data_IF_088686119650
#
_entry.id   IF_088686119650
#
_cell.length_a   1.000
_cell.length_b   1.000
_cell.length_c   1.000
_cell.angle_alpha   90.00
_cell.angle_beta   90.00
_cell.angle_gamma   90.00
#
_symmetry.space_group_name_H-M   'P 1'
#
loop_
_entity.id
_entity.type
_entity.pdbx_description
1 polymer ?
#
# COMPACT_ATOMS: atom_id res chain seq x y z
N UNK A 1 -34.08 -4.39 -0.97
CA UNK A 1 -34.88 -5.53 -0.72
C UNK A 1 -34.15 -6.48 0.02
N UNK A 2 -34.82 -7.68 0.46
CA UNK A 2 -34.34 -8.64 1.46
C UNK A 2 -32.63 -8.52 0.97
N UNK A 3 -32.78 -9.26 -0.61
CA UNK A 3 -31.51 -9.74 -0.37
C UNK A 3 -30.38 -9.17 0.03
N UNK A 4 -30.11 -7.31 -0.53
CA UNK A 4 -29.28 -6.28 0.26
C UNK A 4 -29.32 -6.35 1.05
N UNK A 5 -30.50 -6.04 2.24
CA UNK A 5 -30.16 -6.61 3.54
C UNK A 5 -29.23 -7.62 4.24
N UNK A 6 -29.77 -8.91 3.17
CA UNK A 6 -28.53 -9.78 3.42
C UNK A 6 -27.45 -9.50 3.10
N UNK A 7 -26.94 -8.96 2.31
CA UNK A 7 -25.10 -9.10 1.68
C UNK A 7 -25.03 -7.62 2.56
N UNK A 8 -25.81 -6.63 3.11
CA UNK A 8 -25.09 -5.68 4.16
C UNK A 8 -24.57 -6.38 5.35
N UNK A 9 -25.68 -7.23 5.86
CA UNK A 9 -24.78 -8.22 6.49
C UNK A 9 -24.16 -9.16 6.73
N UNK A 10 -23.86 -9.95 5.21
CA UNK A 10 -22.66 -9.98 5.04
C UNK A 10 -21.08 -9.45 5.62
N UNK A 11 -21.69 -8.22 4.61
CA UNK A 11 -20.41 -7.14 4.77
C UNK A 11 -20.20 -6.76 5.83
N UNK A 12 -21.25 -6.44 7.34
CA UNK A 12 -20.92 -5.80 8.62
C UNK A 12 -19.99 -7.03 9.19
N UNK A 13 -20.88 -8.22 8.97
CA UNK A 13 -20.44 -9.95 9.80
C UNK A 13 -18.48 -9.77 9.33
N UNK A 14 -18.46 -9.53 7.99
CA UNK A 14 -16.91 -9.71 7.97
C UNK A 14 -16.36 -8.44 7.75
N UNK A 15 -16.31 -7.72 8.21
CA UNK A 15 -15.66 -6.33 9.08
C UNK A 15 -15.41 -7.47 10.32
N UNK A 16 -16.28 -7.13 11.14
CA UNK A 16 -16.10 -7.99 12.44
C UNK A 16 -15.19 -8.67 12.60
N UNK A 17 -15.13 -9.66 11.69
CA UNK A 17 -14.39 -11.09 11.64
C UNK A 17 -13.32 -10.58 11.02
N UNK A 18 -12.64 -9.46 10.15
CA UNK A 18 -11.59 -8.48 10.17
C UNK A 18 -10.89 -7.81 11.26
N UNK A 19 -11.86 -7.39 12.29
CA UNK A 19 -11.12 -6.53 13.39
C UNK A 19 -10.85 -7.75 14.14
N UNK A 20 -11.85 -8.25 14.57
CA UNK A 20 -11.33 -9.49 15.37
C UNK A 20 -10.28 -10.38 15.23
N UNK A 21 -9.84 -10.68 13.77
CA UNK A 21 -9.36 -11.90 13.67
C UNK A 21 -7.74 -10.86 13.65
N UNK A 22 -7.47 -9.51 13.17
CA UNK A 22 -6.45 -8.92 13.30
C UNK A 22 -6.21 -9.24 14.57
N UNK A 23 -7.18 -8.75 15.33
CA UNK A 23 -6.88 -8.50 17.18
C UNK A 23 -6.57 -9.16 17.38
N UNK A 24 -6.73 -10.46 17.50
CA UNK A 24 -6.98 -11.76 18.22
C UNK A 24 -5.70 -12.72 18.12
N UNK A 25 -6.18 -12.68 16.71
CA UNK A 25 -5.69 -13.79 16.07
C UNK A 25 -4.76 -13.64 14.76
N UNK A 26 -3.41 -12.14 14.75
CA UNK A 26 -2.91 -12.13 14.00
C UNK A 26 -3.14 -11.77 12.89
N UNK A 27 -4.04 -11.58 12.06
CA UNK A 27 -4.52 -12.05 10.59
C UNK A 27 -3.95 -11.10 9.94
N UNK A 28 -3.43 -11.46 8.70
CA UNK A 28 -2.09 -11.13 7.62
C UNK A 28 -3.34 -11.45 6.36
N UNK A 29 -2.25 -10.92 5.32
CA UNK A 29 -2.54 -10.90 3.90
C UNK A 29 -3.01 -12.18 3.64
N UNK A 30 -3.04 -13.24 3.89
CA UNK A 30 -3.50 -14.50 3.93
C UNK A 30 -5.01 -15.04 4.13
N UNK A 31 -5.23 -14.87 5.29
CA UNK A 31 -6.68 -14.97 6.07
C UNK A 31 -7.05 -13.64 5.50
N UNK A 32 -6.81 -12.46 5.46
CA UNK A 32 -7.94 -11.06 4.89
C UNK A 32 -8.19 -11.57 3.37
N UNK A 33 -6.97 -12.36 2.67
CA UNK A 33 -7.71 -12.55 1.10
C UNK A 33 -8.64 -13.66 1.09
N UNK A 34 -8.62 -14.86 2.04
CA UNK A 34 -9.61 -15.54 2.56
C UNK A 34 -10.66 -14.77 2.88
N UNK A 35 -10.89 -14.29 4.00
CA UNK A 35 -11.89 -13.83 3.68
C UNK A 35 -12.41 -12.71 3.06
N UNK A 36 -12.31 -12.06 2.41
CA UNK A 36 -13.06 -11.03 1.12
C UNK A 36 -13.15 -12.39 0.20
N UNK A 37 -12.67 -13.08 0.35
CA UNK A 37 -13.16 -14.39 -1.23
C UNK A 37 -14.27 -15.46 -0.55
N UNK A 38 -14.09 -15.50 0.87
CA UNK A 38 -15.60 -15.90 1.08
C UNK A 38 -16.98 -15.30 1.10
N UNK A 39 -16.69 -13.88 1.42
CA UNK A 39 -17.68 -12.78 1.31
C UNK A 39 -17.99 -12.69 -0.07
N UNK A 40 -17.35 -12.96 -0.68
CA UNK A 40 -17.63 -12.65 -2.28
C UNK A 40 -18.42 -13.61 -2.76
N UNK A 41 -17.85 -15.02 -2.06
CA UNK A 41 -18.68 -15.95 -2.48
C UNK A 41 -19.85 -16.29 -1.80
N UNK A 42 -20.25 -16.14 -0.54
CA UNK A 42 -21.59 -16.31 -0.30
C UNK A 42 -22.45 -14.85 -0.60
N UNK A 43 -21.55 -13.64 -0.70
CA UNK A 43 -22.51 -12.48 -1.64
C UNK A 43 -23.27 -13.33 -2.98
N UNK A 44 -22.65 -13.24 -3.93
CA UNK A 44 -22.77 -14.50 -5.40
C UNK A 44 -24.16 -15.37 -5.10
N UNK A 45 -24.09 -16.27 -3.98
CA UNK A 45 -24.99 -17.26 -3.85
C UNK A 45 -25.80 -16.77 -3.30
N UNK A 46 -26.23 -15.77 -2.47
CA UNK A 46 -27.60 -14.62 -1.54
C UNK A 46 -28.19 -14.07 -2.64
N UNK A 47 -27.56 -13.66 -4.01
CA UNK A 47 -28.16 -12.80 -5.48
C UNK A 47 -28.94 -14.24 -6.15
N UNK A 48 -28.35 -15.33 -5.97
CA UNK A 48 -29.00 -16.48 -6.54
C UNK A 48 -27.93 -16.62 -8.03
N UNK A 49 -26.87 -16.00 -8.05
CA UNK A 49 -25.41 -16.57 -8.91
C UNK A 49 -25.25 -18.22 -9.31
N UNK A 50 -25.11 -18.69 -10.52
CA UNK A 50 -25.03 -19.88 -10.84
C UNK A 50 -23.31 -19.92 -10.90
N UNK A 51 -23.06 -21.31 -10.46
CA UNK A 51 -21.93 -21.40 -10.55
C UNK A 51 -21.04 -20.75 -11.39
N UNK A 52 -21.45 -20.89 -12.85
CA UNK A 52 -20.46 -20.69 -14.10
C UNK A 52 -21.12 -19.24 -14.59
N UNK A 53 -21.42 -18.16 -13.66
CA UNK A 53 -21.65 -16.84 -13.74
C UNK A 53 -20.79 -16.47 -12.14
N UNK A 54 -20.71 -16.98 -11.52
CA UNK A 54 -19.26 -16.90 -10.21
C UNK A 54 -18.25 -17.20 -11.29
N UNK A 55 -17.95 -18.33 -11.80
CA UNK A 55 -16.75 -18.74 -12.39
C UNK A 55 -16.28 -17.28 -13.38
N UNK A 56 -17.08 -17.31 -14.24
CA UNK A 56 -17.34 -15.80 -15.27
C UNK A 56 -16.86 -14.65 -15.08
N UNK A 57 -17.35 -14.72 -13.41
CA UNK A 57 -16.99 -13.33 -12.45
C UNK A 57 -15.64 -13.11 -12.28
N UNK A 58 -15.21 -14.05 -11.87
CA UNK A 58 -13.96 -14.71 -11.20
C UNK A 58 -12.85 -14.31 -12.29
N UNK A 59 -13.09 -15.38 -13.36
CA UNK A 59 -12.19 -14.99 -14.46
C UNK A 59 -11.88 -13.41 -15.35
N UNK A 60 -13.02 -12.65 -15.22
CA UNK A 60 -13.07 -11.32 -15.76
C UNK A 60 -12.16 -10.37 -14.36
N UNK A 61 -12.51 -10.76 -12.95
CA UNK A 61 -11.79 -10.33 -12.28
C UNK A 61 -10.32 -10.41 -12.46
N UNK A 62 -9.46 -11.18 -12.77
CA UNK A 62 -8.07 -12.09 -12.60
C UNK A 62 -7.89 -11.48 -14.29
N UNK A 63 -7.96 -11.59 -14.72
CA UNK A 63 -8.27 -10.61 -16.05
C UNK A 63 -8.20 -8.89 -15.67
N UNK A 64 -8.77 -8.34 -15.06
CA UNK A 64 -8.75 -7.29 -15.06
C UNK A 64 -7.37 -6.77 -14.31
N UNK A 65 -7.22 -7.55 -13.60
CA UNK A 65 -6.04 -7.42 -12.15
C UNK A 65 -4.60 -7.82 -12.55
N UNK A 66 -4.61 -8.62 -13.75
CA UNK A 66 -3.50 -9.10 -14.41
C UNK A 66 -2.07 -8.32 -14.42
N UNK A 67 -2.73 -6.88 -14.76
CA UNK A 67 -1.62 -6.32 -15.95
C UNK A 67 -1.13 -5.26 -14.69
N UNK A 68 -1.93 -5.01 -13.24
CA UNK A 68 -1.37 -5.12 -11.86
C UNK A 68 -0.32 -5.76 -11.23
N UNK A 69 -0.90 -6.49 -11.18
CA UNK A 69 -0.05 -8.03 -10.74
C UNK A 69 1.65 -7.62 -11.46
N UNK A 70 1.71 -7.98 -12.86
CA UNK A 70 2.60 -7.83 -14.21
C UNK A 70 3.25 -6.50 -13.32
N UNK A 71 2.85 -5.37 -13.23
CA UNK A 71 3.51 -4.31 -12.91
C UNK A 71 4.35 -3.94 -11.72
N UNK A 72 3.53 -4.45 -10.52
CA UNK A 72 4.18 -5.08 -9.02
C UNK A 72 5.07 -6.17 -9.29
N UNK A 73 5.27 -6.79 -9.76
CA UNK A 73 6.36 -7.29 -10.50
C UNK A 73 7.61 -6.93 -10.62
N UNK A 74 7.73 -6.33 -11.61
CA UNK A 74 8.90 -4.87 -12.00
C UNK A 74 9.10 -4.19 -11.21
N UNK A 75 8.20 -3.92 -10.55
CA UNK A 75 8.73 -2.58 -9.92
C UNK A 75 9.43 -3.15 -8.23
N UNK A 76 9.09 -4.61 -7.60
CA UNK A 76 9.85 -4.90 -7.10
C UNK A 76 11.08 -5.59 -7.49
N UNK A 77 11.22 -5.80 -8.97
CA UNK A 77 12.28 -6.53 -9.60
C UNK A 77 13.57 -5.22 -9.37
N UNK A 78 12.54 -3.95 -9.53
CA UNK A 78 13.75 -2.71 -9.46
C UNK A 78 14.23 -2.89 -7.88
N UNK A 79 13.37 -3.18 -7.34
CA UNK A 79 13.81 -2.62 -5.54
C UNK A 79 14.72 -4.22 -5.61
N UNK A 80 14.49 -5.16 -5.61
CA UNK A 80 15.40 -6.00 -5.60
C UNK A 80 16.93 -5.89 -6.12
N UNK A 81 16.81 -5.82 -7.43
CA UNK A 81 18.10 -5.27 -7.87
C UNK A 81 19.00 -4.36 -7.02
N UNK A 82 18.38 -2.96 -7.14
CA UNK A 82 19.07 -1.97 -6.08
C UNK A 82 19.14 -2.77 -4.82
N UNK A 83 18.70 -3.09 -4.26
CA UNK A 83 18.70 -3.86 -2.89
C UNK A 83 19.95 -4.85 -2.62
N UNK A 84 20.37 -5.96 -4.01
CA UNK A 84 21.01 -6.96 -4.13
C UNK A 84 22.40 -6.02 -4.53
N UNK A 85 22.49 -4.83 -4.89
CA UNK A 85 23.37 -4.05 -6.07
C UNK A 85 23.99 -3.10 -4.80
N UNK A 86 23.05 -3.28 -3.23
CA UNK A 86 23.66 -2.29 -2.48
C UNK A 86 23.71 -0.81 -2.44
N UNK A 87 22.75 -0.46 -3.77
CA UNK A 87 22.73 1.29 -4.26
C UNK A 87 21.45 1.72 -3.42
N UNK A 88 20.69 0.74 -2.57
CA UNK A 88 19.62 1.70 -2.01
C UNK A 88 19.87 2.56 -1.16
N UNK A 89 20.72 1.73 0.02
CA UNK A 89 21.05 3.26 0.78
C UNK A 89 22.12 3.92 1.08
N UNK A 90 22.57 4.34 -0.44
CA UNK A 90 23.02 5.46 -0.94
C UNK A 90 22.33 6.65 -1.69
N UNK A 91 21.77 5.65 -2.49
CA UNK A 91 20.02 6.86 -3.06
C UNK A 91 19.49 7.31 -2.08
N UNK A 92 19.42 6.42 -1.46
CA UNK A 92 18.22 7.35 0.07
C UNK A 92 19.22 8.38 0.63
N UNK A 93 20.09 7.90 1.37
CA UNK A 93 21.46 8.56 1.71
C UNK A 93 21.27 10.24 1.09
N UNK A 94 21.59 10.11 -0.67
CA UNK A 94 21.53 11.02 -1.65
C UNK A 94 20.66 11.93 -1.41
N UNK A 95 19.47 11.67 -1.02
CA UNK A 95 18.38 11.87 -1.40
C UNK A 95 18.42 12.83 -0.32
N UNK A 96 18.46 12.55 0.81
CA UNK A 96 17.88 12.93 2.26
C UNK A 96 19.15 14.18 3.10
N UNK A 97 20.41 13.54 2.19
CA UNK A 97 21.50 14.60 2.69
C UNK A 97 21.03 16.27 2.32
N UNK A 98 20.82 16.66 0.85
CA UNK A 98 20.52 18.15 0.97
C UNK A 98 19.87 19.15 2.11
N UNK A 99 19.05 18.00 2.83
CA UNK A 99 17.84 18.22 3.27
C UNK A 99 18.37 18.85 4.65
N UNK A 100 20.00 18.55 5.03
CA UNK A 100 20.43 18.75 6.29
C UNK A 100 20.83 20.57 6.57
N UNK A 101 20.96 21.44 5.17
CA UNK A 101 21.12 22.24 4.99
C UNK A 101 19.78 23.48 5.18
N UNK A 102 18.86 22.75 5.00
CA UNK A 102 17.51 23.69 4.91
C UNK A 102 16.90 23.92 6.32
N UNK A 103 16.30 25.26 6.68
CA UNK A 103 15.59 25.38 7.72
C UNK A 103 14.34 24.58 7.66
N UNK A 104 14.15 24.30 9.10
CA UNK A 104 13.08 23.37 9.62
C UNK A 104 11.81 23.13 8.43
N UNK A 105 11.22 23.93 8.63
CA UNK A 105 9.85 23.77 7.99
C UNK A 105 10.38 23.75 6.03
N UNK A 106 11.53 24.10 5.31
CA UNK A 106 11.49 23.62 4.36
C UNK A 106 12.09 22.22 4.17
N UNK A 107 12.79 21.81 5.31
CA UNK A 107 13.42 20.52 5.78
C UNK A 107 12.15 19.89 5.93
N UNK A 108 11.08 19.85 6.22
CA UNK A 108 9.30 18.88 6.80
C UNK A 108 9.30 18.85 4.99
N UNK A 109 8.87 19.77 4.44
CA UNK A 109 8.39 20.09 2.50
C UNK A 109 9.26 19.24 2.13
N UNK A 110 10.36 19.12 2.19
CA UNK A 110 11.27 18.64 1.50
C UNK A 110 11.47 16.79 1.46
N UNK A 111 11.55 16.87 2.88
CA UNK A 111 10.94 14.87 3.21
C UNK A 111 10.02 14.34 2.67
N UNK A 112 8.80 15.08 2.68
CA UNK A 112 7.58 14.69 2.21
C UNK A 112 7.62 14.43 1.07
N UNK A 113 8.60 15.40 0.05
CA UNK A 113 8.41 15.59 -1.84
C UNK A 113 9.29 13.64 -1.74
N UNK A 114 11.04 13.76 -0.91
CA UNK A 114 11.49 12.68 -1.37
C UNK A 114 10.59 11.48 -0.94
N UNK A 115 10.21 11.56 0.28
CA UNK A 115 8.97 10.17 0.59
C UNK A 115 8.18 9.64 -0.76
N UNK A 116 7.45 11.22 -1.17
CA UNK A 116 6.80 11.28 -2.60
C UNK A 116 7.49 10.05 -3.63
N UNK A 117 8.54 10.81 -4.12
CA UNK A 117 9.48 10.10 -5.20
C UNK A 117 10.28 8.64 -4.83
N UNK A 118 10.38 8.49 -3.33
CA UNK A 118 10.44 7.24 -3.34
C UNK A 118 9.90 6.06 -3.19
N UNK A 119 8.14 6.33 -2.87
CA UNK A 119 7.21 5.62 -3.52
C UNK A 119 6.76 5.47 -4.31
N UNK A 120 7.76 6.04 -5.23
CA UNK A 120 7.89 5.48 -7.13
C UNK A 120 8.14 4.44 -7.18
N UNK A 121 9.76 3.89 -6.83
CA UNK A 121 10.70 3.08 -6.53
C UNK A 121 10.43 2.12 -5.27
N UNK A 122 9.53 2.24 -4.55
CA UNK A 122 9.32 1.32 -3.39
C UNK A 122 8.15 1.73 -3.47
N UNK A 123 6.89 0.80 -4.09
CA UNK A 123 5.37 0.77 -4.04
C UNK A 123 5.02 -0.11 -2.42
N UNK A 124 5.42 0.25 -1.30
CA UNK A 124 5.06 -0.50 -0.13
C UNK A 124 5.66 -0.05 0.99
N UNK A 125 4.31 0.66 2.02
CA UNK A 125 4.30 1.52 3.26
C UNK A 125 6.36 1.06 3.85
N UNK A 126 5.10 -0.01 4.40
CA UNK A 126 6.73 -0.91 5.17
C UNK A 126 7.83 -1.25 4.68
N UNK A 127 8.09 -1.51 3.25
CA UNK A 127 9.30 -1.59 2.61
C UNK A 127 10.00 -0.13 2.82
N UNK A 128 9.15 0.95 1.99
CA UNK A 128 9.59 2.14 2.38
C UNK A 128 9.74 2.65 3.94
N UNK A 129 9.54 2.33 4.57
CA UNK A 129 9.66 2.67 5.91
C UNK A 129 11.03 2.33 6.50
N UNK A 130 11.62 0.19 6.30
CA UNK A 130 12.29 -0.02 6.63
C UNK A 130 13.91 0.81 6.36
N UNK A 131 13.60 1.18 4.91
CA UNK A 131 14.50 1.87 4.12
C UNK A 131 14.72 3.10 4.91
N UNK A 132 13.77 4.31 4.36
CA UNK A 132 13.81 5.75 4.37
C UNK A 132 14.15 6.21 6.44
N UNK A 133 13.48 5.73 7.01
CA UNK A 133 12.86 5.94 8.72
C UNK A 133 14.73 5.97 9.44
N UNK A 134 15.53 5.30 9.32
CA UNK A 134 16.51 5.06 10.03
C UNK A 134 17.67 6.30 9.65
N UNK A 135 17.11 6.73 8.50
CA UNK A 135 17.87 8.19 7.93
C UNK A 135 17.18 9.72 8.56
N UNK A 136 15.29 9.35 8.05
CA UNK A 136 14.62 10.22 8.07
C UNK A 136 14.58 10.81 10.12
N UNK A 137 14.76 9.79 10.64
CA UNK A 137 14.69 10.13 11.99
C UNK A 137 15.76 10.77 12.61
N UNK A 138 16.82 10.06 12.67
CA UNK A 138 18.30 11.33 12.95
C UNK A 138 18.22 12.18 12.72
N UNK A 139 17.76 12.75 11.04
CA UNK A 139 17.84 13.80 10.26
C UNK A 139 17.06 14.96 11.03
N UNK A 140 15.57 14.70 10.85
CA UNK A 140 14.50 15.19 11.91
C UNK A 140 15.06 15.41 13.54
N UNK A 141 15.77 14.93 14.61
CA UNK A 141 16.18 15.35 15.44
C UNK A 141 17.41 16.09 15.50
N UNK A 142 18.57 16.28 14.38
CA UNK A 142 19.45 17.04 14.19
C UNK A 142 18.75 18.26 13.57
N UNK A 143 17.44 18.41 12.83
CA UNK A 143 17.18 19.59 12.42
C UNK A 143 16.23 20.14 13.24
N UNK A 144 16.15 19.92 14.85
CA UNK A 144 15.65 19.97 16.23
C UNK A 144 13.81 20.18 15.58
N UNK A 145 13.60 18.86 14.46
CA UNK A 145 12.11 18.64 14.27
C UNK A 145 11.63 17.29 15.36
N UNK A 146 10.51 17.30 15.85
CA UNK A 146 9.87 16.01 16.14
C UNK A 146 9.95 14.93 15.02
N UNK A 147 10.67 13.87 15.72
CA UNK A 147 10.26 12.58 15.01
C UNK A 147 8.94 12.09 14.93
N UNK A 148 8.18 12.31 14.89
CA UNK A 148 6.18 12.60 14.55
C UNK A 148 6.23 13.23 13.40
N UNK A 149 6.70 14.71 13.32
CA UNK A 149 6.53 15.46 11.66
C UNK A 149 7.59 14.51 10.92
N UNK A 150 8.47 13.98 11.06
CA UNK A 150 9.04 12.96 10.06
C UNK A 150 8.06 11.79 9.85
N UNK A 151 7.72 10.87 11.02
CA UNK A 151 6.79 10.19 10.12
C UNK A 151 5.05 10.48 9.72
N UNK A 152 5.05 11.73 9.95
CA UNK A 152 3.89 12.21 9.09
C UNK A 152 3.91 12.87 7.73
N UNK A 153 5.57 13.01 7.71
CA UNK A 153 5.96 13.17 6.01
C UNK A 153 6.04 12.06 5.42
N UNK A 154 6.94 10.77 6.17
CA UNK A 154 6.72 9.54 5.53
C UNK A 154 5.74 9.12 5.17
N UNK A 155 4.32 9.52 5.69
CA UNK A 155 2.76 9.08 6.31
C UNK A 155 2.29 9.00 4.92
N UNK A 156 2.44 10.61 4.64
CA UNK A 156 1.74 11.41 3.42
C UNK A 156 2.12 11.40 2.39
N UNK A 157 3.33 11.44 2.33
CA UNK A 157 4.42 11.10 1.03
C UNK A 157 4.42 9.48 0.34
N UNK A 158 4.02 8.74 1.20
CA UNK A 158 3.74 7.64 0.43
C UNK A 158 2.32 7.26 0.59
N UNK A 159 1.42 7.69 1.50
CA UNK A 159 0.12 7.31 1.32
C UNK A 159 -0.76 8.34 0.00
N UNK A 160 -0.29 9.34 -0.14
CA UNK A 160 -1.28 10.05 -0.67
C UNK A 160 -0.43 9.97 -2.04
N UNK A 161 0.76 9.41 -2.17
CA UNK A 161 1.45 9.37 -3.97
C UNK A 161 0.80 8.06 -4.29
N UNK A 162 0.23 7.48 -3.70
CA UNK A 162 -0.52 5.78 -4.11
C UNK A 162 -1.41 5.80 -5.20
N UNK A 163 -1.79 7.25 -5.24
CA UNK A 163 -2.74 7.93 -6.41
C UNK A 163 -2.74 8.63 -7.45
N UNK A 164 -1.35 8.73 -7.35
CA UNK A 164 -0.58 9.17 -8.54
C UNK A 164 0.75 8.51 -9.13
N UNK A 165 1.13 7.64 -8.31
CA UNK A 165 1.78 6.56 -9.27
C UNK A 165 1.81 5.76 -9.84
N UNK A 166 2.16 5.35 -11.49
CA UNK A 166 1.74 4.06 -11.95
C UNK A 166 2.12 3.03 -11.28
N UNK A 167 3.16 2.82 -10.46
CA UNK A 167 3.68 1.83 -9.89
C UNK A 167 3.04 1.37 -9.03
N UNK A 168 2.02 2.02 -8.24
CA UNK A 168 1.21 1.79 -6.79
C UNK A 168 -0.02 0.72 -7.32
N UNK A 169 -0.29 -0.01 -6.74
CA UNK A 169 -1.83 -0.19 -6.97
C UNK A 169 -2.93 0.18 -7.18
N UNK A 170 -3.21 1.28 -6.41
CA UNK A 170 -4.26 2.13 -6.37
C UNK A 170 -4.93 2.40 -8.15
N UNK A 171 -3.87 2.93 -8.95
CA UNK A 171 -4.57 3.65 -10.22
C UNK A 171 -4.47 2.75 -11.16
N UNK A 172 -3.60 1.49 -10.99
CA UNK A 172 -3.54 0.00 -11.60
C UNK A 172 -4.90 -0.65 -11.37
N UNK A 173 -5.38 -0.66 -10.01
CA UNK A 173 -6.81 -1.06 -10.01
C UNK A 173 -7.63 -0.83 -10.56
N UNK A 174 -7.78 0.67 -10.31
CA UNK A 174 -8.73 1.64 -11.12
C UNK A 174 -8.60 1.56 -12.59
N UNK A 175 -7.92 1.13 -13.31
CA UNK A 175 -7.71 1.40 -15.07
C UNK A 175 -7.02 2.96 -15.44
N UNK A 176 -6.25 3.51 -14.59
CA UNK A 176 -6.05 4.95 -14.65
C UNK A 176 -4.72 4.91 -15.21
N UNK A 177 -4.24 3.96 -14.88
CA UNK A 177 -2.66 3.89 -15.36
C UNK A 177 -2.36 3.70 -16.77
#
# INVERSE_FOLDING_TARGET
TFRHILILLVFFAGVIALVYGCKYYGWYFTELSALFMIMGLISAILVGWNPNQIARSLEKSFRDISAACMMIGFARGILIVMQTGHIMDTFVYGMFMPLSALPQLAAAEAMLIVQTLLNFLIPSGSGQAVVSMPIMAPLADLLGMSRQLAVLCFQFGDGLSNIMWPTTTLPLACGIA
#
